data_IF_464377400793
#
_entry.id   IF_464377400793
#
_cell.length_a   1.000
_cell.length_b   1.000
_cell.length_c   1.000
_cell.angle_alpha   90.00
_cell.angle_beta   90.00
_cell.angle_gamma   90.00
#
_symmetry.space_group_name_H-M   'P 1'
#
loop_
_entity.id
_entity.type
_entity.pdbx_description
1 polymer ?
#
# COMPACT_ATOMS: atom_id res chain seq x y z
N UNK A 1 25.50 -21.51 -25.37
CA UNK A 1 24.52 -21.42 -25.92
C UNK A 1 23.19 -21.93 -25.39
N UNK A 2 22.17 -21.03 -25.03
CA UNK A 2 20.74 -21.79 -24.35
C UNK A 2 19.98 -20.82 -24.87
N UNK A 3 19.39 -21.66 -25.75
CA UNK A 3 18.08 -21.05 -26.53
C UNK A 3 16.79 -21.58 -25.57
N UNK A 4 16.35 -20.34 -24.78
CA UNK A 4 15.17 -20.45 -24.34
C UNK A 4 14.11 -20.32 -25.46
N UNK A 5 12.94 -21.55 -25.09
CA UNK A 5 11.94 -21.35 -26.22
C UNK A 5 11.11 -20.34 -26.20
N UNK A 6 11.06 -19.46 -27.12
CA UNK A 6 9.76 -18.09 -26.82
C UNK A 6 8.49 -19.13 -26.99
N UNK A 7 7.97 -18.82 -26.01
CA UNK A 7 6.74 -19.39 -25.35
C UNK A 7 5.69 -18.68 -26.67
N UNK A 8 5.35 -19.27 -27.92
CA UNK A 8 4.06 -18.82 -28.43
C UNK A 8 2.87 -18.64 -28.01
N UNK A 9 2.93 -17.29 -27.64
CA UNK A 9 1.36 -17.05 -27.67
C UNK A 9 0.32 -17.26 -28.63
N UNK A 10 -0.34 -18.47 -27.80
CA UNK A 10 -1.47 -19.20 -28.35
C UNK A 10 -2.79 -18.23 -28.35
N UNK A 11 -3.07 -17.79 -29.66
CA UNK A 11 -4.49 -17.31 -30.06
C UNK A 11 -5.67 -17.82 -29.82
N UNK A 12 -5.67 -18.41 -28.63
CA UNK A 12 -7.48 -19.11 -28.37
C UNK A 12 -7.57 -17.80 -27.93
N UNK A 13 -8.42 -17.22 -28.87
CA UNK A 13 -9.82 -16.21 -28.65
C UNK A 13 -10.17 -16.35 -27.24
N UNK A 14 -10.24 -17.37 -26.22
CA UNK A 14 -10.53 -18.00 -24.91
C UNK A 14 -9.41 -16.90 -23.98
N UNK A 15 -9.02 -15.62 -24.01
CA UNK A 15 -8.36 -15.00 -23.31
C UNK A 15 -8.65 -14.90 -21.93
N UNK A 16 -8.27 -14.99 -20.62
CA UNK A 16 -8.83 -14.61 -19.64
C UNK A 16 -9.85 -13.63 -19.76
N UNK A 17 -11.26 -12.98 -20.15
CA UNK A 17 -11.72 -11.38 -20.30
C UNK A 17 -11.34 -10.69 -18.87
N UNK A 18 -10.44 -9.79 -19.00
CA UNK A 18 -10.66 -9.29 -17.81
C UNK A 18 -11.66 -8.38 -17.57
N UNK A 19 -12.53 -8.75 -16.52
CA UNK A 19 -13.69 -8.61 -16.08
C UNK A 19 -13.53 -7.34 -15.53
N UNK A 20 -13.13 -5.77 -15.85
CA UNK A 20 -13.35 -5.41 -14.76
C UNK A 20 -14.49 -5.03 -13.82
N UNK A 21 -14.58 -5.66 -13.09
CA UNK A 21 -15.60 -5.33 -11.98
C UNK A 21 -15.72 -3.83 -12.13
N UNK A 22 -17.15 -3.41 -12.08
CA UNK A 22 -17.36 -1.92 -11.78
C UNK A 22 -16.50 -1.51 -10.68
N UNK A 23 -15.69 -0.48 -11.28
CA UNK A 23 -15.32 0.49 -10.08
C UNK A 23 -16.13 0.91 -8.68
N UNK A 24 -15.87 0.40 -7.82
CA UNK A 24 -17.10 0.61 -6.46
C UNK A 24 -17.42 2.35 -6.73
N UNK A 25 -18.67 2.34 -6.88
CA UNK A 25 -18.52 4.13 -7.16
C UNK A 25 -17.94 4.63 -5.68
N UNK A 26 -17.39 5.49 -5.19
CA UNK A 26 -16.60 5.66 -4.15
C UNK A 26 -15.64 4.89 -3.51
N UNK A 27 -14.47 4.75 -3.47
CA UNK A 27 -14.08 4.06 -2.49
C UNK A 27 -14.11 4.61 -1.27
N UNK A 28 -15.02 4.15 -0.73
CA UNK A 28 -15.18 4.83 0.83
C UNK A 28 -14.30 4.93 1.89
N UNK A 29 -13.56 6.48 2.28
CA UNK A 29 -12.10 6.04 3.51
C UNK A 29 -12.54 6.79 4.56
N UNK A 30 -14.21 6.49 5.19
CA UNK A 30 -15.03 6.71 5.93
C UNK A 30 -14.64 5.62 6.71
N UNK A 31 -13.86 4.39 6.73
CA UNK A 31 -13.70 3.14 7.66
C UNK A 31 -12.15 3.44 7.85
N UNK A 32 -11.37 3.92 7.20
CA UNK A 32 -10.18 3.32 7.63
C UNK A 32 -9.61 4.11 8.67
N UNK A 33 -8.37 3.48 9.32
CA UNK A 33 -8.25 4.29 10.36
C UNK A 33 -7.14 5.34 10.69
N UNK A 34 -6.31 4.68 9.83
CA UNK A 34 -5.39 5.22 8.98
C UNK A 34 -4.64 6.03 7.61
N UNK A 35 -4.12 7.24 7.51
CA UNK A 35 -3.73 7.83 6.67
C UNK A 35 -2.94 8.24 6.75
N UNK A 36 -2.23 8.97 5.27
CA UNK A 36 -1.43 9.59 5.09
C UNK A 36 -1.33 10.79 4.97
N UNK A 37 -0.85 11.76 5.96
CA UNK A 37 -1.44 13.25 6.44
C UNK A 37 -0.60 14.30 5.11
N UNK A 38 0.30 13.37 4.48
CA UNK A 38 0.68 13.93 3.08
C UNK A 38 1.22 13.32 1.89
N UNK A 39 0.52 13.71 1.16
CA UNK A 39 0.38 12.99 -0.72
C UNK A 39 1.41 13.67 -1.29
N UNK A 40 1.73 12.85 -2.60
CA UNK A 40 2.40 13.88 -3.75
C UNK A 40 1.29 14.53 -4.10
N UNK A 41 1.37 15.35 -4.95
CA UNK A 41 -0.10 16.47 -5.65
C UNK A 41 -0.30 15.19 -6.82
N UNK A 42 -1.57 14.97 -7.26
CA UNK A 42 -2.25 14.35 -8.45
C UNK A 42 -2.53 12.89 -7.43
N UNK A 43 -2.00 12.58 -6.48
CA UNK A 43 -2.26 11.05 -5.62
C UNK A 43 -3.95 11.19 -5.27
N UNK A 44 -4.23 10.04 -5.53
CA UNK A 44 -5.66 9.86 -4.80
C UNK A 44 -6.40 8.19 -4.46
N UNK A 45 -6.84 8.24 -3.68
CA UNK A 45 -7.43 7.02 -2.53
C UNK A 45 -7.75 6.26 -3.88
N UNK A 46 -7.06 4.94 -4.15
CA UNK A 46 -8.03 3.66 -5.80
C UNK A 46 -8.33 2.90 -4.53
N UNK A 47 -8.27 2.05 -3.44
CA UNK A 47 -8.89 0.63 -3.26
C UNK A 47 -8.32 1.30 -1.46
N UNK A 48 -9.48 0.29 -0.80
CA UNK A 48 -9.08 0.30 0.66
C UNK A 48 -9.67 -1.12 1.16
N UNK A 49 -8.87 -1.64 1.95
CA UNK A 49 -9.57 -3.29 2.35
C UNK A 49 -9.14 -3.11 3.66
N UNK A 50 -9.90 -3.46 4.62
CA UNK A 50 -9.66 -4.31 6.09
C UNK A 50 -9.19 -5.66 5.13
N UNK A 51 -8.08 -6.33 6.04
CA UNK A 51 -7.15 -7.38 5.99
C UNK A 51 -7.26 -8.17 7.63
N UNK A 52 -7.49 -9.09 7.40
CA UNK A 52 -7.13 -10.15 8.55
C UNK A 52 -5.26 -10.38 8.67
N UNK A 53 -5.44 -9.61 9.65
CA UNK A 53 -3.66 -10.21 9.80
C UNK A 53 -3.62 -11.02 10.54
N UNK A 54 -2.13 -11.72 11.09
CA UNK A 54 -1.63 -12.49 12.26
C UNK A 54 -2.94 -12.18 13.14
N UNK A 55 -2.80 -13.62 13.86
CA UNK A 55 -3.49 -13.65 14.96
C UNK A 55 -5.03 -12.65 15.08
N UNK A 56 -5.57 -12.97 14.21
CA UNK A 56 -7.01 -12.45 14.64
C UNK A 56 -7.23 -11.43 14.42
N UNK A 57 -6.14 -10.06 15.07
CA UNK A 57 -6.27 -8.86 14.61
C UNK A 57 -6.08 -8.05 12.90
N UNK A 58 -7.62 -7.18 12.68
CA UNK A 58 -7.13 -6.97 11.79
C UNK A 58 -6.00 -5.79 11.38
N UNK A 59 -6.03 -5.90 9.66
CA UNK A 59 -4.79 -4.69 9.59
C UNK A 59 -5.53 -3.89 8.40
N UNK A 60 -5.06 -2.68 8.03
CA UNK A 60 -5.52 -1.98 7.05
C UNK A 60 -4.78 -2.02 5.58
N UNK A 61 -5.05 -1.70 4.41
CA UNK A 61 -4.78 -1.82 3.08
C UNK A 61 -5.17 -0.68 1.97
N UNK A 62 -4.07 0.57 1.88
CA UNK A 62 -4.52 1.72 1.22
C UNK A 62 -4.03 2.05 -0.04
N UNK A 63 -4.54 1.91 -1.27
CA UNK A 63 -3.83 1.77 -2.18
C UNK A 63 -4.29 3.66 -3.05
N UNK A 64 -2.97 3.98 -3.67
CA UNK A 64 -2.81 5.43 -4.13
C UNK A 64 -2.51 5.58 -5.43
N UNK A 65 -3.05 6.26 -6.65
CA UNK A 65 -2.94 6.44 -7.87
C UNK A 65 -2.87 7.79 -8.01
N UNK A 66 -1.55 8.57 -8.91
CA UNK A 66 -1.72 9.38 -10.24
C UNK A 66 -2.29 9.27 -11.03
N UNK A 67 -3.10 7.96 -11.54
CA UNK A 67 -3.10 7.33 -12.76
C UNK A 67 -1.94 6.99 -13.56
N UNK A 68 -0.53 7.58 -13.51
CA UNK A 68 0.24 6.51 -14.14
C UNK A 68 1.13 5.86 -12.84
N UNK A 69 1.76 6.00 -11.82
CA UNK A 69 1.90 5.69 -10.50
C UNK A 69 1.45 5.66 -10.05
N UNK A 70 1.83 3.99 -8.57
CA UNK A 70 1.04 3.67 -7.37
C UNK A 70 1.54 3.53 -6.17
N UNK A 71 1.26 3.46 -5.46
CA UNK A 71 1.77 2.76 -4.09
C UNK A 71 0.53 2.66 -3.23
N UNK A 72 0.75 1.48 -2.08
CA UNK A 72 -0.05 0.72 -1.47
C UNK A 72 0.71 0.95 -0.08
N UNK A 73 -0.13 1.74 1.19
CA UNK A 73 -0.14 1.96 2.43
C UNK A 73 -0.39 0.51 3.31
N UNK A 74 0.31 -0.60 3.83
CA UNK A 74 -0.17 -1.36 4.76
C UNK A 74 0.19 -0.93 5.99
N UNK A 75 -0.89 -1.31 6.84
CA UNK A 75 -0.94 -1.23 8.39
C UNK A 75 -1.15 -2.36 8.71
N UNK A 76 -0.32 -3.29 9.75
CA UNK A 76 -0.26 -4.54 10.37
C UNK A 76 -0.25 -4.37 11.67
N UNK A 77 -0.74 -4.82 13.01
CA UNK A 77 -0.02 -5.33 13.94
C UNK A 77 0.91 -5.70 14.28
N UNK A 78 1.71 -5.56 15.01
CA UNK A 78 3.02 -6.57 15.72
C UNK A 78 2.96 -7.00 17.28
N UNK A 79 3.61 -7.59 17.46
CA UNK A 79 3.54 -8.44 18.64
C UNK A 79 5.57 -8.04 18.99
N UNK A 80 5.51 -7.46 20.05
CA UNK A 80 7.20 -7.75 20.46
C UNK A 80 7.81 -7.96 19.52
N UNK A 81 8.02 -7.27 17.90
CA UNK A 81 8.92 -7.32 17.41
C UNK A 81 9.19 -5.98 16.81
N UNK A 82 9.42 -4.62 16.48
CA UNK A 82 9.91 -3.48 15.92
C UNK A 82 11.16 -4.00 15.21
N UNK A 83 11.35 -4.67 14.26
CA UNK A 83 12.56 -4.55 13.38
C UNK A 83 13.48 -3.25 12.90
N UNK A 84 14.00 -2.79 12.51
CA UNK A 84 14.57 -1.68 11.79
C UNK A 84 13.96 -0.98 11.18
N UNK A 85 13.16 -0.04 11.21
CA UNK A 85 12.93 1.39 10.29
C UNK A 85 13.48 0.84 9.16
N UNK A 86 13.29 0.96 7.50
CA UNK A 86 14.31 0.49 6.29
C UNK A 86 13.48 0.90 5.56
N UNK A 87 14.24 1.38 4.42
CA UNK A 87 13.99 1.77 3.16
C UNK A 87 14.68 1.29 2.11
N UNK A 88 14.28 1.15 0.87
CA UNK A 88 14.87 -0.06 -0.04
C UNK A 88 14.22 0.12 -1.29
N UNK A 89 14.94 -0.16 -2.21
CA UNK A 89 14.74 0.34 -3.91
C UNK A 89 15.58 -0.88 -5.04
N UNK A 90 14.28 -1.45 -5.04
CA UNK A 90 14.39 -2.66 -6.31
C UNK A 90 13.89 -1.81 -7.70
N UNK A 91 15.02 -1.37 -8.70
CA UNK A 91 14.55 -1.04 -10.25
C UNK A 91 13.31 0.50 -10.03
N UNK A 92 11.96 0.02 -10.45
CA UNK A 92 11.14 0.98 -10.40
C UNK A 92 10.36 1.14 -8.62
N UNK A 93 10.26 -0.16 -8.36
CA UNK A 93 10.08 -0.27 -6.94
C UNK A 93 10.52 0.43 -5.58
N UNK A 94 10.12 1.14 -4.70
CA UNK A 94 10.93 1.65 -3.30
C UNK A 94 9.75 0.82 -2.14
N UNK A 95 10.20 0.55 -1.39
CA UNK A 95 9.85 0.24 0.17
C UNK A 95 10.28 0.99 1.15
N UNK A 96 9.12 1.64 1.69
CA UNK A 96 10.03 1.91 3.47
C UNK A 96 8.69 1.53 4.70
N UNK A 97 9.57 0.86 5.60
CA UNK A 97 8.92 0.04 6.66
C UNK A 97 9.38 1.14 7.94
N UNK A 98 7.84 1.30 8.49
CA UNK A 98 8.29 2.23 9.56
C UNK A 98 8.02 1.31 10.74
N UNK A 99 7.81 1.63 12.08
CA UNK A 99 7.41 1.52 13.25
C UNK A 99 6.48 2.40 13.60
N UNK A 100 5.24 2.26 14.62
CA UNK A 100 4.58 3.53 15.12
C UNK A 100 3.96 2.67 16.19
N UNK A 101 4.10 3.37 17.48
CA UNK A 101 3.06 2.98 18.91
C UNK A 101 1.76 3.63 18.70
N UNK A 102 0.38 3.21 19.26
CA UNK A 102 -0.72 3.92 19.22
C UNK A 102 -1.19 3.66 20.47
N UNK A 103 -2.35 3.76 21.22
CA UNK A 103 -2.95 3.42 22.86
C UNK A 103 -3.35 2.35 22.09
N UNK A 104 -3.49 1.55 20.80
CA UNK A 104 -4.45 0.50 20.82
C UNK A 104 -3.16 -0.75 20.51
N UNK A 105 -1.83 -0.22 20.81
CA UNK A 105 -1.21 -1.03 20.58
C UNK A 105 0.23 -0.67 19.90
N UNK A 106 1.64 -1.52 19.17
CA UNK A 106 2.14 -1.22 17.88
C UNK A 106 1.80 -1.58 16.78
N UNK A 107 2.36 -1.06 15.67
CA UNK A 107 1.91 -1.06 14.22
C UNK A 107 3.07 -0.79 13.43
N UNK A 108 2.92 -1.62 12.37
CA UNK A 108 3.89 -1.86 11.40
C UNK A 108 3.40 -1.00 10.28
N UNK A 109 4.16 0.16 9.43
CA UNK A 109 3.74 0.82 8.68
C UNK A 109 4.64 0.09 7.51
N UNK A 110 4.30 -0.65 6.10
CA UNK A 110 4.64 -0.69 5.37
C UNK A 110 4.08 -0.02 3.67
N UNK A 111 5.20 1.41 3.22
CA UNK A 111 4.30 1.72 1.62
C UNK A 111 5.59 0.70 1.02
N UNK A 112 4.63 0.89 -0.21
CA UNK A 112 5.48 0.20 -1.16
C UNK A 112 4.50 0.53 -2.59
N UNK A 113 5.89 1.36 -3.36
CA UNK A 113 4.94 1.56 -5.01
C UNK A 113 6.54 2.10 -5.82
N UNK A 114 5.51 2.28 -7.41
CA UNK A 114 5.98 2.89 -8.18
C UNK A 114 7.23 4.75 -8.17
N UNK A 115 7.78 4.87 -6.82
CA UNK A 115 8.58 6.18 -6.57
C UNK A 115 9.35 6.08 -6.00
N UNK A 116 10.04 7.08 -6.43
CA UNK A 116 11.28 7.70 -5.60
C UNK A 116 11.51 7.23 -4.20
N UNK A 117 12.40 6.50 -3.47
CA UNK A 117 12.50 5.95 -2.13
C UNK A 117 12.29 7.25 -1.65
N UNK A 118 12.86 8.76 -1.43
CA UNK A 118 12.43 9.75 -0.54
C UNK A 118 11.13 9.83 -0.57
N UNK A 119 10.10 9.73 -1.06
CA UNK A 119 8.89 9.89 -1.63
C UNK A 119 8.29 8.68 -0.76
N UNK A 120 8.72 7.32 -0.66
CA UNK A 120 7.87 6.45 -0.07
C UNK A 120 8.19 6.44 1.30
N UNK A 121 9.27 6.88 1.74
CA UNK A 121 9.90 7.57 3.40
C UNK A 121 8.90 8.61 3.77
N UNK A 122 9.18 9.83 2.91
CA UNK A 122 8.18 10.69 3.34
C UNK A 122 6.44 10.23 3.14
N UNK A 123 5.98 9.66 2.58
CA UNK A 123 4.34 8.89 3.09
C UNK A 123 4.35 8.39 4.16
N UNK A 124 5.21 7.47 4.35
CA UNK A 124 5.17 6.78 5.67
C UNK A 124 5.54 7.53 6.66
N UNK A 125 6.37 8.39 6.46
CA UNK A 125 6.27 9.51 8.02
C UNK A 125 5.28 10.03 8.15
N UNK A 126 4.68 10.11 7.35
CA UNK A 126 3.07 10.77 7.47
C UNK A 126 2.04 10.15 7.56
N UNK A 127 1.94 8.57 7.97
CA UNK A 127 1.11 7.86 8.02
C UNK A 127 0.95 8.00 9.42
N UNK A 128 -0.62 7.94 10.08
CA UNK A 128 -1.48 8.32 10.81
C UNK A 128 -2.79 8.06 11.15
N UNK A 129 -3.08 8.31 12.56
CA UNK A 129 -4.67 7.94 12.84
C UNK A 129 -5.34 8.47 12.12
N UNK A 130 -6.35 8.66 11.91
CA UNK A 130 -7.58 9.81 11.19
C UNK A 130 -7.66 10.73 12.09
N UNK A 131 -8.06 10.29 13.32
CA UNK A 131 -8.55 11.07 14.88
C UNK A 131 -7.05 12.08 15.49
N UNK A 132 -5.71 11.42 14.88
CA UNK A 132 -4.94 12.54 15.33
C UNK A 132 -4.95 13.28 14.26
N UNK A 133 -5.25 13.43 12.76
CA UNK A 133 -5.34 14.38 12.14
C UNK A 133 -6.46 15.15 12.05
N UNK A 134 -7.62 14.88 12.67
CA UNK A 134 -8.36 15.65 13.04
C UNK A 134 -8.06 17.00 13.97
N UNK A 135 -7.70 16.74 14.80
CA UNK A 135 -6.88 17.29 16.07
C UNK A 135 -5.85 18.30 16.15
N UNK A 136 -5.52 18.70 14.40
CA UNK A 136 -4.60 19.54 14.19
C UNK A 136 -4.72 20.19 13.42
#
# INVERSE_FOLDING_TARGET
NITTPISKFSSNESGHALRLKPTPDSVSSSEASWWPAWLPSGFALQGYNKVSGSEGRQGERLTFSDGLSSFTVFVDHVENDLGPDLTRRWHATSATVRHTRSNTGDFRISVVGELPAVTVSKIAESVTLVDQLASR
#
